data_IF_009112874747
#
_entry.id   IF_009112874747
#
_cell.length_a   1.000
_cell.length_b   1.000
_cell.length_c   1.000
_cell.angle_alpha   90.00
_cell.angle_beta   90.00
_cell.angle_gamma   90.00
#
_symmetry.space_group_name_H-M   'P 1'
#
loop_
_entity.id
_entity.type
_entity.pdbx_description
1 polymer ?
#
# COMPACT_ATOMS: atom_id res chain seq x y z
N UNK A 1 -7.47 -21.98 -10.18
CA UNK A 1 -7.45 -23.49 -10.23
C UNK A 1 -8.97 -23.33 -9.85
N UNK A 2 -9.36 -24.35 -11.27
CA UNK A 2 -10.88 -25.00 -11.63
C UNK A 2 -10.46 -26.54 -10.63
N UNK A 3 -11.59 -27.01 -9.87
CA UNK A 3 -11.55 -28.11 -9.09
C UNK A 3 -13.08 -28.77 -9.28
N UNK A 4 -12.90 -30.17 -9.48
CA UNK A 4 -13.75 -30.88 -10.30
C UNK A 4 -14.66 -31.54 -8.84
N UNK A 5 -15.59 -31.68 -8.74
CA UNK A 5 -16.36 -32.61 -7.92
C UNK A 5 -17.34 -33.25 -8.10
N UNK A 6 -17.47 -34.55 -7.00
CA UNK A 6 -18.26 -35.56 -7.81
C UNK A 6 -18.56 -36.20 -8.92
N UNK A 7 -17.67 -35.49 -9.96
CA UNK A 7 -18.35 -36.48 -11.14
C UNK A 7 -18.95 -35.47 -11.97
N UNK A 8 -19.68 -34.23 -11.85
CA UNK A 8 -20.75 -33.27 -12.05
C UNK A 8 -20.24 -32.04 -12.11
N UNK A 9 -19.63 -31.10 -11.27
CA UNK A 9 -19.54 -29.65 -11.09
C UNK A 9 -17.87 -29.36 -11.19
N UNK A 10 -17.66 -27.93 -11.55
CA UNK A 10 -16.65 -27.78 -11.69
C UNK A 10 -16.64 -26.45 -10.86
N UNK A 11 -15.96 -25.96 -10.08
CA UNK A 11 -15.69 -24.75 -9.39
C UNK A 11 -14.56 -24.34 -9.47
N UNK A 12 -14.07 -22.80 -9.38
CA UNK A 12 -13.36 -22.09 -9.76
C UNK A 12 -12.89 -21.34 -8.04
N UNK A 13 -11.40 -21.46 -7.82
CA UNK A 13 -10.89 -21.38 -6.59
C UNK A 13 -9.32 -19.91 -7.30
N UNK A 14 -9.63 -18.64 -6.95
CA UNK A 14 -8.40 -17.49 -7.41
C UNK A 14 -7.02 -18.76 -6.27
N UNK A 15 -6.58 -19.53 -6.95
CA UNK A 15 -5.56 -19.99 -6.21
C UNK A 15 -4.98 -20.91 -7.28
N UNK A 16 -3.18 -20.66 -7.34
CA UNK A 16 -2.57 -21.04 -8.77
C UNK A 16 -1.67 -22.45 -8.64
N UNK A 17 -1.42 -22.96 -7.19
CA UNK A 17 -0.88 -23.65 -6.58
C UNK A 17 -1.26 -24.50 -5.52
N UNK A 18 -1.75 -26.07 -5.46
CA UNK A 18 -2.08 -26.85 -4.47
C UNK A 18 -1.40 -27.62 -4.70
N UNK A 19 -1.09 -28.66 -3.38
CA UNK A 19 -0.06 -29.78 -3.19
C UNK A 19 1.28 -29.66 -3.56
N UNK A 20 2.10 -28.55 -3.11
CA UNK A 20 3.11 -28.63 -4.18
C UNK A 20 4.36 -29.20 -3.00
N UNK A 21 4.37 -30.12 -1.89
CA UNK A 21 4.89 -30.57 -1.32
C UNK A 21 6.53 -29.54 -1.13
N UNK A 22 6.36 -27.99 -1.06
CA UNK A 22 7.41 -27.15 -0.74
C UNK A 22 8.53 -27.95 0.33
N UNK A 23 7.36 -28.00 1.34
CA UNK A 23 8.27 -28.61 2.45
C UNK A 23 9.58 -28.98 2.31
N UNK A 24 9.58 -30.60 1.49
CA UNK A 24 10.74 -31.49 1.02
C UNK A 24 12.10 -30.60 0.43
N UNK A 25 12.15 -29.61 0.00
CA UNK A 25 13.21 -29.04 -0.24
C UNK A 25 13.77 -28.01 0.94
N UNK A 26 14.79 -27.85 1.09
CA UNK A 26 15.59 -26.96 2.20
C UNK A 26 15.43 -25.52 1.81
N UNK A 27 15.46 -25.34 0.64
CA UNK A 27 15.73 -23.60 -0.17
C UNK A 27 14.34 -23.15 -0.19
N UNK A 28 13.08 -23.96 -0.34
CA UNK A 28 11.99 -23.68 -0.22
C UNK A 28 11.49 -23.61 1.21
N UNK A 29 12.05 -24.27 1.49
CA UNK A 29 11.37 -23.97 3.54
C UNK A 29 12.29 -22.82 4.05
N UNK A 30 13.16 -22.41 3.58
CA UNK A 30 14.16 -21.06 3.64
C UNK A 30 13.01 -20.13 3.70
N UNK A 31 12.66 -19.86 2.20
CA UNK A 31 11.83 -18.95 1.75
C UNK A 31 10.52 -19.12 2.38
N UNK A 32 9.84 -20.25 2.61
CA UNK A 32 8.62 -20.13 3.78
C UNK A 32 8.82 -19.22 4.50
N UNK A 33 9.74 -19.48 5.50
CA UNK A 33 10.26 -19.56 6.78
C UNK A 33 10.37 -17.60 6.96
N UNK A 34 11.26 -17.13 6.29
CA UNK A 34 11.22 -15.81 5.54
C UNK A 34 10.12 -14.93 5.29
N UNK A 35 9.78 -15.64 4.78
CA UNK A 35 7.86 -15.53 4.59
C UNK A 35 7.29 -15.12 5.73
N UNK A 36 7.04 -15.87 6.47
CA UNK A 36 5.88 -15.88 7.86
C UNK A 36 6.58 -14.94 8.67
N UNK A 37 8.22 -14.77 8.85
CA UNK A 37 8.47 -13.69 9.52
C UNK A 37 8.21 -12.54 8.74
N UNK A 38 8.28 -11.83 7.58
CA UNK A 38 7.64 -10.59 6.76
C UNK A 38 6.62 -10.38 6.69
N UNK A 39 5.58 -11.62 6.81
CA UNK A 39 4.18 -11.70 7.30
C UNK A 39 3.73 -11.11 8.76
N UNK A 40 4.64 -11.62 9.67
CA UNK A 40 4.57 -10.97 11.31
C UNK A 40 4.91 -9.41 11.52
N UNK A 41 5.89 -9.60 10.62
CA UNK A 41 6.69 -7.65 10.82
C UNK A 41 5.58 -7.45 10.16
N UNK A 42 5.18 -7.19 8.76
CA UNK A 42 3.60 -6.88 8.13
C UNK A 42 2.45 -6.55 8.94
N UNK A 43 1.93 -7.67 10.29
CA UNK A 43 1.38 -7.14 10.91
C UNK A 43 1.31 -6.62 12.20
N UNK A 44 2.74 -6.09 12.74
CA UNK A 44 2.95 -5.23 14.03
C UNK A 44 3.41 -4.14 13.59
N UNK A 45 3.82 -4.01 12.12
CA UNK A 45 3.87 -2.49 11.26
C UNK A 45 2.76 -1.98 11.30
N UNK A 46 1.82 -2.65 10.65
CA UNK A 46 0.27 -2.16 10.44
C UNK A 46 -0.52 -1.85 11.62
N UNK A 47 -0.48 -2.38 12.74
CA UNK A 47 -1.22 -2.34 14.18
C UNK A 47 -0.42 -0.74 14.51
N UNK A 48 0.73 -0.98 14.63
CA UNK A 48 1.48 0.16 14.87
C UNK A 48 1.30 2.19 14.44
N UNK A 49 0.83 1.31 12.67
CA UNK A 49 0.68 3.05 11.81
C UNK A 49 -0.52 3.00 12.75
N UNK A 50 -1.40 1.99 12.69
CA UNK A 50 -2.65 2.41 13.59
C UNK A 50 -3.05 2.76 15.11
N UNK A 51 -2.40 2.54 15.37
CA UNK A 51 -1.89 3.08 16.86
C UNK A 51 -1.42 4.45 16.72
N UNK A 52 -0.77 4.62 16.23
CA UNK A 52 -0.03 5.89 15.54
C UNK A 52 -1.09 7.68 15.01
N UNK A 53 -2.18 6.50 14.03
CA UNK A 53 -3.05 7.29 13.00
C UNK A 53 -4.44 7.49 14.01
N UNK A 54 -4.37 6.64 15.43
CA UNK A 54 -5.52 7.38 16.37
C UNK A 54 -4.59 8.27 17.17
N UNK A 55 -3.62 7.93 17.43
CA UNK A 55 -2.95 8.97 18.65
C UNK A 55 -2.75 10.03 17.85
N UNK A 56 -2.16 10.27 16.90
CA UNK A 56 -1.70 11.83 16.34
C UNK A 56 -3.13 12.21 15.50
N UNK A 57 -3.56 13.14 16.25
CA UNK A 57 -4.60 13.57 15.36
C UNK A 57 -4.43 15.03 14.22
N UNK A 58 -3.69 14.15 13.32
CA UNK A 58 -3.80 14.88 12.08
C UNK A 58 -4.41 15.49 11.28
N UNK A 59 -5.51 14.51 10.81
CA UNK A 59 -6.36 14.51 10.04
C UNK A 59 -7.99 14.82 10.92
N UNK A 60 -9.22 14.85 10.75
CA UNK A 60 -10.25 14.74 10.91
C UNK A 60 -10.74 13.26 11.52
N UNK A 61 -11.19 13.02 12.61
CA UNK A 61 -11.63 11.51 12.74
C UNK A 61 -12.41 10.54 11.75
N UNK A 62 -13.30 11.17 10.62
CA UNK A 62 -13.78 10.82 10.10
C UNK A 62 -12.56 9.98 8.96
N UNK A 63 -11.78 10.74 8.64
CA UNK A 63 -10.61 10.43 7.83
C UNK A 63 -9.56 9.65 8.26
N UNK A 64 -9.13 9.79 9.61
CA UNK A 64 -8.36 8.61 10.34
C UNK A 64 -9.05 7.56 10.28
N UNK A 65 -10.21 7.16 10.30
CA UNK A 65 -11.31 6.08 10.72
C UNK A 65 -11.07 5.13 9.55
N UNK A 66 -11.11 6.03 8.17
CA UNK A 66 -11.25 5.79 6.67
C UNK A 66 -9.88 5.00 6.38
N UNK A 67 -8.24 5.16 6.89
CA UNK A 67 -7.48 4.92 6.69
C UNK A 67 -6.87 3.76 7.37
N UNK A 68 -7.37 4.22 9.06
CA UNK A 68 -7.34 2.67 9.69
C UNK A 68 -8.16 1.08 9.34
N UNK A 69 -9.37 1.49 8.55
CA UNK A 69 -9.95 0.85 7.94
C UNK A 69 -9.49 -0.07 7.08
N UNK A 70 -9.06 0.84 6.19
CA UNK A 70 -8.41 0.53 4.99
C UNK A 70 -6.99 -0.18 5.31
N UNK A 71 -5.88 0.34 6.23
CA UNK A 71 -5.11 -0.62 6.89
C UNK A 71 -5.40 -2.07 7.32
N UNK A 72 -6.76 -2.02 8.03
CA UNK A 72 -7.82 -3.24 8.72
C UNK A 72 -7.89 -4.33 7.10
N UNK A 73 -8.27 -4.14 6.05
CA UNK A 73 -8.20 -4.88 4.68
C UNK A 73 -7.41 -5.61 4.45
N UNK A 74 -6.01 -5.43 4.93
CA UNK A 74 -4.86 -6.58 4.86
C UNK A 74 -4.71 -7.53 5.60
N UNK A 75 -5.61 -7.55 6.76
CA UNK A 75 -5.78 -8.15 7.25
C UNK A 75 -6.86 -9.69 6.97
N UNK A 76 -7.92 -8.80 6.08
CA UNK A 76 -8.49 -10.20 5.32
C UNK A 76 -7.84 -11.44 4.78
N UNK A 77 -6.34 -10.84 3.96
CA UNK A 77 -6.27 -11.48 3.21
C UNK A 77 -5.26 -12.27 4.02
N UNK A 78 -4.49 -11.76 5.13
CA UNK A 78 -4.08 -12.90 6.08
C UNK A 78 -4.46 -13.59 6.44
N UNK A 79 -5.95 -13.92 6.78
CA UNK A 79 -7.18 -15.16 7.03
C UNK A 79 -6.93 -15.73 6.34
N UNK A 80 -7.28 -15.38 4.65
CA UNK A 80 -7.22 -16.35 3.50
C UNK A 80 -6.36 -16.90 3.10
N UNK A 81 -4.69 -16.42 3.47
CA UNK A 81 -3.30 -16.74 3.38
C UNK A 81 -3.34 -18.09 4.41
N UNK A 82 -3.56 -18.15 5.39
CA UNK A 82 -3.71 -18.76 6.89
C UNK A 82 -4.37 -20.33 6.45
N UNK A 83 -5.50 -19.42 5.77
CA UNK A 83 -6.82 -21.19 5.78
C UNK A 83 -5.78 -21.81 4.38
N UNK A 84 -5.29 -21.10 3.30
CA UNK A 84 -4.99 -21.55 2.00
C UNK A 84 -3.56 -22.05 2.20
N UNK A 85 -2.08 -21.75 3.10
CA UNK A 85 -1.45 -22.29 3.23
C UNK A 85 -0.95 -23.72 3.37
N UNK A 86 -1.54 -24.60 4.38
CA UNK A 86 -1.59 -26.25 4.37
C UNK A 86 -2.33 -26.62 2.79
N UNK A 87 -3.05 -26.02 2.21
CA UNK A 87 -3.19 -26.36 0.83
C UNK A 87 -2.05 -26.45 -0.13
N UNK A 88 -1.66 -25.10 -0.15
CA UNK A 88 -0.36 -24.88 -1.25
C UNK A 88 0.09 -25.66 -0.73
N UNK A 89 0.82 -25.94 0.25
CA UNK A 89 2.23 -26.39 0.87
C UNK A 89 2.02 -28.18 0.38
N UNK A 90 0.86 -29.04 0.48
CA UNK A 90 -0.08 -30.07 0.38
C UNK A 90 -0.06 -31.15 1.98
N UNK A 91 -0.17 -30.04 3.03
CA UNK A 91 -0.25 -31.12 4.52
C UNK A 91 -1.67 -31.58 3.95
N UNK A 92 -2.77 -30.50 4.12
CA UNK A 92 -3.95 -31.22 3.22
C UNK A 92 -3.87 -31.19 2.04
N UNK A 93 -4.28 -32.51 1.06
CA UNK A 93 -4.48 -32.75 -0.11
C UNK A 93 -5.64 -32.67 -0.79
N UNK A 94 -5.82 -31.88 -2.17
CA UNK A 94 -6.57 -31.91 -2.88
C UNK A 94 -6.82 -33.23 -4.04
N UNK A 95 -7.97 -33.99 -3.90
CA UNK A 95 -7.81 -34.99 -5.05
C UNK A 95 -6.14 -35.95 -4.84
N UNK A 96 -5.55 -36.12 -6.07
CA UNK A 96 -4.52 -37.04 -6.13
C UNK A 96 -3.18 -36.08 -5.47
N UNK A 97 -2.79 -37.29 -4.49
CA UNK A 97 -1.22 -36.42 -4.14
C UNK A 97 -0.23 -36.09 -5.12
N UNK A 98 -0.50 -35.28 -6.38
CA UNK A 98 0.08 -34.69 -7.39
C UNK A 98 0.20 -33.46 -6.90
N UNK A 99 1.22 -32.81 -7.40
CA UNK A 99 1.26 -30.91 -7.51
C UNK A 99 0.54 -30.56 -8.83
N UNK A 100 -0.50 -29.39 -8.56
CA UNK A 100 -1.54 -28.50 -9.50
C UNK A 100 -0.92 -27.33 -9.41
N UNK A 101 -0.52 -26.76 -10.64
CA UNK A 101 -0.18 -25.36 -11.05
C UNK A 101 -0.63 -24.70 -12.24
N UNK A 102 -1.92 -24.55 -11.93
CA UNK A 102 -2.66 -23.80 -13.25
C UNK A 102 -3.91 -23.02 -12.83
N UNK A 103 -4.17 -21.98 -13.17
CA UNK A 103 -5.38 -21.22 -13.14
C UNK A 103 -6.57 -21.80 -13.85
N UNK A 104 -6.49 -21.86 -15.12
CA UNK A 104 -7.78 -23.05 -15.54
C UNK A 104 -7.56 -24.03 -16.38
N UNK A 105 -8.46 -25.67 -15.93
CA UNK A 105 -7.90 -26.37 -17.31
C UNK A 105 -9.30 -27.04 -17.82
N UNK A 106 -9.42 -27.25 -19.03
CA UNK A 106 -10.72 -27.76 -19.71
C UNK A 106 -11.03 -29.46 -19.53
N UNK A 107 -9.56 -29.93 -19.30
CA UNK A 107 -10.14 -31.32 -19.37
C UNK A 107 -10.42 -31.70 -17.81
N UNK A 108 -11.12 -32.36 -17.34
CA UNK A 108 -11.68 -32.92 -15.96
C UNK A 108 -10.80 -33.69 -15.50
N UNK A 109 -9.95 -34.55 -16.63
CA UNK A 109 -8.67 -35.67 -15.53
C UNK A 109 -7.56 -34.79 -15.21
N UNK A 110 -7.56 -33.23 -15.57
CA UNK A 110 -6.42 -32.55 -15.04
C UNK A 110 -6.38 -31.81 -13.77
N UNK A 111 -7.63 -31.96 -13.46
CA UNK A 111 -8.23 -31.22 -12.34
C UNK A 111 -8.07 -31.72 -11.20
N UNK A 112 -7.87 -31.18 -10.38
CA UNK A 112 -7.92 -31.62 -8.73
C UNK A 112 -9.67 -32.48 -8.33
N UNK A 113 -9.57 -33.89 -8.16
CA UNK A 113 -10.76 -34.72 -8.02
C UNK A 113 -11.22 -34.15 -6.11
N UNK A 114 -12.16 -33.81 -5.87
CA UNK A 114 -12.86 -33.39 -4.87
C UNK A 114 -14.35 -34.38 -4.42
N UNK A 115 -14.33 -35.10 -3.33
CA UNK A 115 -15.18 -36.13 -3.72
C UNK A 115 -16.89 -35.35 -2.83
N UNK A 116 -16.34 -34.28 -1.95
CA UNK A 116 -17.66 -33.79 -1.72
C UNK A 116 -17.40 -32.17 -1.93
N UNK A 117 -18.28 -31.36 -1.55
CA UNK A 117 -18.29 -29.74 -1.85
C UNK A 117 -17.82 -29.64 -0.48
N UNK A 118 -18.70 -29.82 0.36
CA UNK A 118 -18.07 -29.73 1.74
C UNK A 118 -17.11 -29.64 1.88
N UNK A 119 -15.81 -30.90 1.36
CA UNK A 119 -14.30 -30.30 1.74
C UNK A 119 -14.00 -29.32 1.32
N UNK A 120 -14.18 -29.00 0.45
CA UNK A 120 -14.10 -27.30 -0.14
C UNK A 120 -14.32 -26.02 0.44
N UNK A 121 -14.98 -26.10 2.02
CA UNK A 121 -15.70 -25.26 2.39
C UNK A 121 -14.37 -24.22 2.69
N UNK A 122 -13.55 -24.65 3.41
CA UNK A 122 -12.33 -23.60 3.87
C UNK A 122 -11.53 -22.64 2.78
N UNK A 123 -11.73 -23.29 1.37
CA UNK A 123 -11.23 -22.82 0.29
C UNK A 123 -12.33 -21.95 -0.40
N UNK A 124 -13.62 -21.81 -0.06
CA UNK A 124 -15.04 -21.40 -0.76
C UNK A 124 -14.51 -19.81 0.74
N UNK A 125 -13.87 -20.41 1.77
CA UNK A 125 -13.89 -18.86 2.77
C UNK A 125 -13.44 -18.30 2.13
N UNK A 126 -11.68 -18.93 1.88
CA UNK A 126 -10.58 -18.41 1.41
C UNK A 126 -10.89 -17.49 0.18
N UNK A 127 -11.66 -17.70 -0.93
CA UNK A 127 -12.27 -17.62 -2.08
C UNK A 127 -12.99 -15.80 -1.81
N UNK A 128 -13.64 -16.04 -0.77
CA UNK A 128 -14.40 -14.77 -0.30
C UNK A 128 -13.31 -13.85 -0.02
N UNK A 129 -12.57 -14.18 0.49
CA UNK A 129 -11.69 -13.15 1.46
C UNK A 129 -10.99 -12.63 0.14
N UNK A 130 -10.69 -13.82 -0.42
CA UNK A 130 -9.47 -12.88 -1.27
C UNK A 130 -9.91 -12.12 -2.57
N UNK A 131 -11.47 -12.29 -2.78
CA UNK A 131 -11.95 -11.33 -3.34
C UNK A 131 -12.82 -10.35 -3.09
N UNK A 132 -13.12 -9.75 -1.66
CA UNK A 132 -13.34 -8.77 -1.38
C UNK A 132 -12.28 -7.89 -1.12
N UNK A 133 -11.00 -8.47 -1.30
CA UNK A 133 -9.88 -7.53 -1.17
C UNK A 133 -9.47 -7.14 -2.13
N UNK A 134 -9.68 -8.07 -3.21
CA UNK A 134 -9.22 -7.52 -4.51
C UNK A 134 -10.22 -6.47 -5.44
N UNK A 135 -11.70 -6.74 -5.04
CA UNK A 135 -12.59 -6.04 -5.73
C UNK A 135 -12.52 -5.13 -4.58
N UNK A 136 -11.91 -4.68 -3.48
CA UNK A 136 -11.75 -3.07 -2.97
C UNK A 136 -10.29 -2.56 -3.48
N UNK A 137 -9.19 -3.62 -3.76
CA UNK A 137 -8.37 -2.84 -4.45
C UNK A 137 -8.27 -2.24 -5.34
N UNK A 138 -9.33 -3.21 -6.59
CA UNK A 138 -10.06 -2.64 -7.46
C UNK A 138 -10.51 -1.15 -7.86
N UNK A 139 -11.69 -0.81 -6.52
CA UNK A 139 -12.83 0.36 -6.50
C UNK A 139 -11.50 1.39 -5.85
N UNK A 140 -10.79 0.84 -5.39
CA UNK A 140 -9.84 2.15 -4.33
C UNK A 140 -8.78 2.44 -5.39
N UNK A 141 -8.56 1.66 -6.18
CA UNK A 141 -7.35 1.86 -7.78
C UNK A 141 -8.45 3.16 -8.54
N UNK A 142 -9.39 2.78 -8.86
CA UNK A 142 -10.30 3.72 -9.82
C UNK A 142 -10.05 5.08 -9.07
N UNK A 143 -10.33 5.30 -7.43
CA UNK A 143 -10.54 6.32 -7.02
C UNK A 143 -9.15 7.30 -7.15
N UNK A 144 -8.03 6.31 -6.78
CA UNK A 144 -6.45 6.72 -6.85
C UNK A 144 -5.99 7.28 -8.52
N UNK A 145 -6.88 7.09 -9.45
CA UNK A 145 -6.52 7.71 -10.31
C UNK A 145 -7.01 9.14 -10.66
N UNK A 146 -8.43 9.32 -10.26
CA UNK A 146 -9.45 10.53 -9.87
C UNK A 146 -8.71 11.23 -9.02
N UNK A 147 -8.31 10.66 -7.41
CA UNK A 147 -7.54 11.65 -6.71
C UNK A 147 -6.20 12.21 -7.50
N UNK A 148 -5.20 11.58 -8.21
CA UNK A 148 -4.19 11.96 -8.86
C UNK A 148 -4.62 13.10 -10.28
N UNK A 149 -5.59 12.36 -10.90
CA UNK A 149 -5.89 13.84 -12.03
C UNK A 149 -6.29 15.02 -11.26
N UNK A 150 -7.11 15.39 -10.36
CA UNK A 150 -8.14 16.44 -9.11
C UNK A 150 -6.18 16.73 -8.87
N UNK A 151 -5.65 15.84 -8.22
CA UNK A 151 -4.07 16.63 -7.42
C UNK A 151 -3.49 17.57 -8.84
N UNK A 152 -3.13 16.95 -9.78
CA UNK A 152 -2.57 17.43 -11.11
C UNK A 152 -3.08 18.93 -11.31
N UNK A 153 -4.30 18.64 -11.69
CA UNK A 153 -5.23 20.08 -11.81
C UNK A 153 -5.16 21.17 -10.92
N UNK A 154 -4.77 20.75 -9.79
CA UNK A 154 -4.82 21.38 -8.61
C UNK A 154 -3.46 22.06 -8.65
N UNK A 155 -2.72 21.30 -8.68
CA UNK A 155 -0.84 21.64 -9.15
C UNK A 155 -0.64 22.39 -9.96
N UNK A 156 -1.65 22.43 -11.60
CA UNK A 156 -1.43 23.06 -12.45
C UNK A 156 -2.20 24.45 -11.77
N UNK A 157 -3.29 24.27 -11.64
CA UNK A 157 -4.04 26.00 -11.13
C UNK A 157 -3.22 26.54 -10.03
N UNK A 158 -1.93 25.74 -9.18
CA UNK A 158 -1.73 26.83 -8.04
C UNK A 158 -0.48 27.31 -8.80
N UNK A 159 0.39 26.48 -9.53
CA UNK A 159 1.42 26.58 -10.20
C UNK A 159 0.99 28.22 -10.92
N UNK A 160 -0.18 28.68 -11.80
CA UNK A 160 -0.64 29.54 -12.66
C UNK A 160 -1.13 30.35 -11.84
N UNK A 161 -1.61 30.37 -10.75
CA UNK A 161 -1.72 31.34 -9.44
C UNK A 161 -0.18 32.05 -8.57
N UNK A 162 0.25 31.69 -8.46
CA UNK A 162 2.11 32.03 -8.26
C UNK A 162 2.42 32.55 -9.07
N UNK A 163 2.68 32.08 -10.47
CA UNK A 163 3.27 33.08 -11.11
C UNK A 163 2.42 34.10 -12.07
N UNK A 164 1.20 34.10 -11.89
CA UNK A 164 0.39 35.33 -11.72
C UNK A 164 0.77 36.75 -10.58
N UNK A 165 0.51 35.93 -9.38
CA UNK A 165 0.82 36.79 -8.07
C UNK A 165 2.50 37.58 -9.08
N UNK A 166 3.46 36.44 -9.15
CA UNK A 166 4.75 37.30 -9.39
C UNK A 166 4.79 37.86 -10.52
N UNK A 167 4.01 37.94 -11.37
CA UNK A 167 4.31 39.13 -12.27
C UNK A 167 3.42 40.35 -12.21
N UNK A 168 2.41 40.12 -11.53
CA UNK A 168 1.49 41.10 -10.87
C UNK A 168 2.28 42.44 -9.73
N UNK A 169 3.17 41.30 -9.37
CA UNK A 169 4.05 42.06 -8.16
C UNK A 169 5.25 43.02 -8.73
N UNK A 170 5.24 42.73 -10.11
CA UNK A 170 6.13 43.77 -10.82
C UNK A 170 5.35 45.01 -11.24
N UNK A 171 3.96 45.04 -11.29
CA UNK A 171 3.20 46.45 -11.73
C UNK A 171 2.07 46.84 -11.04
N UNK A 172 1.69 46.27 -9.68
CA UNK A 172 1.11 46.97 -8.45
C UNK A 172 0.89 46.09 -6.97
N UNK A 173 1.21 46.72 -5.84
CA UNK A 173 0.87 46.10 -4.96
C UNK A 173 -0.58 45.53 -3.77
N UNK A 174 -1.31 44.81 -5.35
CA UNK A 174 -3.01 44.58 -5.29
C UNK A 174 -3.35 43.39 -4.04
N UNK A 175 -1.89 42.77 -4.35
CA UNK A 175 -2.88 41.15 -3.07
C UNK A 175 -2.20 41.62 -2.06
N UNK A 176 -3.40 41.10 -0.94
CA UNK A 176 -3.16 41.13 0.58
C UNK A 176 -2.26 39.89 0.54
N UNK A 177 -1.18 40.22 1.93
CA UNK A 177 -0.08 39.17 1.79
C UNK A 177 -0.40 37.73 2.52
N UNK A 178 -2.01 37.93 3.01
CA UNK A 178 -2.51 36.42 3.40
C UNK A 178 -2.76 35.59 2.41
N UNK A 179 -2.98 36.50 0.92
CA UNK A 179 -3.53 35.57 0.01
C UNK A 179 -1.99 34.43 -0.77
N UNK A 180 -1.03 35.45 -0.40
CA UNK A 180 0.59 34.40 -0.67
C UNK A 180 0.80 33.71 -0.01
N UNK A 181 0.80 34.26 0.85
CA UNK A 181 0.70 33.38 2.50
C UNK A 181 0.16 31.99 2.43
N UNK A 182 -1.18 31.91 1.80
CA UNK A 182 -2.14 30.60 1.85
C UNK A 182 -2.01 30.01 0.62
N UNK A 183 -1.25 30.59 -0.57
CA UNK A 183 -0.93 29.93 -2.18
C UNK A 183 0.62 29.21 -1.03
N UNK A 184 1.37 30.03 -0.92
CA UNK A 184 2.75 29.23 -0.43
C UNK A 184 2.67 28.49 0.53
N UNK A 185 1.72 28.53 1.36
CA UNK A 185 1.16 26.94 2.73
C UNK A 185 0.37 25.63 1.53
N UNK A 186 -0.16 26.43 1.20
CA UNK A 186 -0.82 25.21 -0.14
C UNK A 186 0.35 24.62 -0.89
N UNK A 187 1.36 25.40 -1.58
CA UNK A 187 1.75 24.68 -2.55
C UNK A 187 2.98 23.68 -1.94
N UNK A 188 3.30 24.05 -0.41
CA UNK A 188 3.79 23.03 0.47
C UNK A 188 3.19 21.76 0.88
N UNK A 189 2.23 21.54 1.42
CA UNK A 189 1.01 20.96 1.87
C UNK A 189 0.87 20.15 0.39
N UNK A 190 0.62 20.30 -1.06
CA UNK A 190 0.70 19.89 -2.10
C UNK A 190 2.06 19.02 -1.97
N UNK A 191 3.12 19.56 -2.14
CA UNK A 191 4.30 18.81 -2.17
C UNK A 191 4.87 17.69 -1.44
N UNK A 192 4.04 17.67 -0.28
CA UNK A 192 3.78 16.39 0.80
C UNK A 192 3.01 15.07 0.86
N UNK A 193 1.73 16.05 -0.05
CA UNK A 193 0.77 14.88 -0.80
C UNK A 193 0.73 14.50 -2.24
N UNK A 194 1.90 15.02 -2.64
CA UNK A 194 2.30 14.33 -4.10
C UNK A 194 3.32 12.93 -4.02
N UNK A 195 3.96 13.06 -2.95
CA UNK A 195 4.93 11.88 -2.64
C UNK A 195 4.26 10.64 -2.61
N UNK A 196 2.84 10.22 -1.65
CA UNK A 196 2.30 9.53 -0.91
C UNK A 196 1.31 9.23 -2.35
N UNK A 197 0.62 10.08 -2.93
CA UNK A 197 -0.29 9.91 -4.27
C UNK A 197 0.38 9.38 -5.14
N UNK A 198 1.27 9.45 -5.63
CA UNK A 198 2.61 9.36 -6.43
C UNK A 198 2.57 7.96 -6.62
N UNK A 199 3.24 7.58 -5.08
CA UNK A 199 3.74 6.36 -5.15
C UNK A 199 2.81 5.03 -4.75
N UNK A 200 1.49 5.56 -3.88
CA UNK A 200 -0.33 5.07 -4.32
C UNK A 200 -0.54 4.54 -5.61
N UNK A 201 -0.47 5.34 -6.52
CA UNK A 201 -0.63 5.13 -7.35
C UNK A 201 0.41 4.42 -8.78
N UNK A 202 1.77 4.11 -8.26
CA UNK A 202 2.70 3.55 -8.84
C UNK A 202 2.46 2.26 -8.85
N UNK A 203 2.52 2.25 -6.90
CA UNK A 203 1.96 0.74 -6.37
C UNK A 203 0.97 0.08 -7.04
N UNK A 204 -0.25 0.31 -7.08
CA UNK A 204 -1.40 0.00 -8.29
C UNK A 204 -1.56 -0.11 -9.59
N UNK A 205 -0.95 0.81 -9.96
CA UNK A 205 -0.63 0.42 -11.46
C UNK A 205 0.33 -0.74 -11.69
N UNK A 206 0.97 -1.11 -10.87
CA UNK A 206 2.10 -2.13 -11.04
C UNK A 206 1.32 -3.31 -10.62
N UNK A 207 0.35 -3.37 -9.66
CA UNK A 207 -0.26 -4.45 -9.56
C UNK A 207 -1.50 -4.93 -10.47
N UNK A 208 -2.11 -3.50 -11.29
CA UNK A 208 -2.71 -4.41 -12.14
C UNK A 208 -2.34 -4.64 -13.49
N UNK A 209 -1.13 -4.06 -13.97
CA UNK A 209 -0.08 -4.59 -14.71
C UNK A 209 0.45 -6.17 -14.55
N UNK A 210 0.61 -6.60 -13.54
CA UNK A 210 1.19 -7.79 -13.31
C UNK A 210 -0.11 -8.78 -13.47
N UNK A 211 -1.43 -8.44 -13.10
CA UNK A 211 -2.81 -9.27 -13.12
C UNK A 211 -3.05 -9.26 -14.69
N UNK A 212 -2.61 -8.04 -15.27
CA UNK A 212 -3.05 -7.80 -16.87
C UNK A 212 -1.75 -9.13 -17.39
N UNK A 213 -1.05 -8.74 -17.03
CA UNK A 213 0.30 -9.76 -17.70
C UNK A 213 0.08 -11.34 -17.36
N UNK A 214 -0.77 -11.53 -16.56
CA UNK A 214 -0.98 -13.12 -15.87
C UNK A 214 -1.63 -13.80 -16.87
N UNK A 215 -3.38 -12.65 -16.91
CA UNK A 215 -4.48 -12.69 -17.91
C UNK A 215 -4.18 -12.80 -19.49
N UNK A 216 -2.92 -12.49 -20.05
CA UNK A 216 -2.81 -12.23 -20.95
C UNK A 216 -1.65 -12.97 -21.65
N UNK A 217 -1.20 -14.18 -20.36
CA UNK A 217 -0.15 -15.35 -21.03
C UNK A 217 1.15 -14.65 -21.65
N UNK A 218 1.65 -13.81 -21.22
CA UNK A 218 2.92 -12.91 -22.06
C UNK A 218 3.73 -13.78 -21.71
N UNK A 219 4.06 -14.68 -20.29
CA UNK A 219 5.23 -14.77 -20.14
C UNK A 219 4.50 -16.64 -19.71
N UNK A 220 4.16 -17.17 -20.58
CA UNK A 220 3.97 -18.56 -19.67
C UNK A 220 5.14 -19.37 -19.02
N UNK A 221 6.34 -20.15 -19.66
CA UNK A 221 7.57 -20.05 -19.28
C UNK A 221 7.76 -19.63 -17.55
N UNK A 222 7.78 -18.26 -17.53
CA UNK A 222 7.77 -18.13 -16.00
C UNK A 222 6.28 -17.51 -15.04
N UNK A 223 5.54 -17.83 -15.43
CA UNK A 223 4.04 -17.34 -14.63
C UNK A 223 4.42 -17.78 -13.32
N UNK A 224 5.02 -19.02 -13.49
CA UNK A 224 4.70 -19.48 -11.19
C UNK A 224 5.61 -18.20 -11.05
N UNK A 225 6.97 -17.50 -11.78
CA UNK A 225 7.56 -16.84 -10.65
C UNK A 225 6.68 -15.64 -10.66
N UNK A 226 5.92 -15.64 -11.78
CA UNK A 226 5.37 -14.26 -11.61
C UNK A 226 4.24 -14.57 -10.69
N UNK A 227 3.47 -14.93 -10.98
CA UNK A 227 2.50 -15.43 -9.69
C UNK A 227 2.96 -15.52 -8.19
N UNK A 228 4.41 -15.81 -8.14
CA UNK A 228 4.67 -15.36 -6.47
C UNK A 228 4.91 -14.80 -6.61
N UNK A 229 5.66 -13.86 -7.56
CA UNK A 229 5.74 -12.48 -7.16
C UNK A 229 5.27 -11.79 -6.80
N UNK A 230 4.15 -11.86 -7.90
CA UNK A 230 2.96 -11.10 -7.61
C UNK A 230 1.68 -11.17 -5.99
N UNK A 231 1.63 -12.62 -6.03
CA UNK A 231 1.35 -12.87 -4.70
C UNK A 231 1.78 -12.27 -3.44
N UNK A 232 3.25 -12.15 -3.31
CA UNK A 232 4.06 -12.18 -2.45
C UNK A 232 4.37 -10.32 -2.36
N UNK A 233 4.38 -9.31 -3.55
CA UNK A 233 3.94 -7.88 -3.33
C UNK A 233 2.63 -7.63 -3.26
N UNK A 234 1.58 -8.47 -3.26
CA UNK A 234 0.02 -8.06 -2.77
C UNK A 234 0.19 -8.48 -1.16
N UNK A 235 0.66 -9.57 -0.54
CA UNK A 235 0.86 -10.35 0.56
C UNK A 235 1.46 -9.66 1.79
N UNK A 236 2.91 -8.83 0.95
CA UNK A 236 3.87 -8.22 1.68
C UNK A 236 3.73 -6.21 1.54
N UNK A 237 2.95 -6.60 1.27
CA UNK A 237 2.25 -4.69 0.78
C UNK A 237 2.50 -3.72 2.03
N UNK A 238 2.33 -3.99 2.97
CA UNK A 238 2.31 -2.91 4.48
C UNK A 238 3.89 -2.67 4.34
N UNK A 239 5.19 -3.55 3.87
CA UNK A 239 6.32 -3.42 4.10
C UNK A 239 6.56 -2.07 3.13
N UNK A 240 5.96 -1.74 2.40
CA UNK A 240 6.39 -0.47 1.35
C UNK A 240 5.27 0.73 1.88
N UNK A 241 4.11 0.20 1.92
CA UNK A 241 3.00 0.75 1.84
C UNK A 241 2.90 1.86 3.16
N UNK A 242 3.50 0.88 4.35
CA UNK A 242 3.63 1.85 6.03
C UNK A 242 4.39 2.56 5.77
N UNK A 243 5.38 2.42 5.39
CA UNK A 243 6.89 3.47 5.47
C UNK A 243 6.92 4.69 4.82
N UNK A 244 6.11 4.24 3.23
CA UNK A 244 5.68 5.65 3.03
C UNK A 244 4.85 6.38 3.18
N UNK A 245 3.66 6.31 3.86
CA UNK A 245 2.46 6.80 4.93
C UNK A 245 3.41 7.48 5.67
N UNK A 246 4.15 7.04 6.75
CA UNK A 246 4.65 7.25 7.82
C UNK A 246 5.61 8.60 7.59
N UNK A 247 5.97 8.87 6.25
CA UNK A 247 6.99 9.40 6.30
C UNK A 247 6.63 10.60 5.59
N UNK A 248 5.25 10.61 4.80
CA UNK A 248 4.68 11.36 4.25
C UNK A 248 3.98 12.26 5.56
N UNK A 249 4.17 12.11 7.17
CA UNK A 249 3.26 12.94 7.58
C UNK A 249 4.33 13.09 8.75
N UNK A 250 5.22 14.77 8.80
CA UNK A 250 5.99 14.55 9.77
C UNK A 250 6.13 14.15 11.22
N UNK A 251 4.68 14.28 11.83
CA UNK A 251 4.36 13.97 13.02
C UNK A 251 4.47 12.42 13.33
N UNK A 252 3.69 11.91 12.36
CA UNK A 252 4.14 10.43 11.87
C UNK A 252 5.12 10.04 12.27
N UNK A 253 5.90 9.83 11.88
CA UNK A 253 7.49 9.75 10.97
C UNK A 253 8.04 9.85 12.33
N UNK A 254 8.20 11.11 13.23
CA UNK A 254 8.50 11.20 14.24
C UNK A 254 8.32 10.41 15.62
N UNK A 255 6.78 10.15 15.57
CA UNK A 255 6.72 9.12 16.37
C UNK A 255 6.62 7.66 15.99
N UNK A 256 6.69 6.97 14.80
CA UNK A 256 7.14 5.80 14.11
C UNK A 256 8.67 5.82 15.23
N UNK A 257 9.78 6.63 14.33
CA UNK A 257 10.48 6.53 14.77
C UNK A 257 10.97 6.30 16.17
N UNK A 258 10.52 7.49 17.23
CA UNK A 258 10.35 6.97 18.51
C UNK A 258 9.87 5.59 19.15
N UNK A 259 8.93 4.83 18.11
CA UNK A 259 8.32 3.86 18.92
C UNK A 259 8.99 2.65 18.56
N UNK A 260 10.10 2.44 17.32
CA UNK A 260 10.71 1.29 16.51
C UNK A 260 12.00 1.55 17.31
N UNK A 261 12.45 0.34 18.02
CA UNK A 261 13.66 0.34 18.74
C UNK A 261 15.10 0.61 18.00
N UNK A 262 15.04 -0.48 16.58
CA UNK A 262 15.79 -0.23 15.70
C UNK A 262 16.02 1.16 14.83
N UNK A 263 15.12 1.77 14.49
CA UNK A 263 14.95 3.11 13.94
C UNK A 263 15.15 3.94 14.92
N UNK A 264 15.24 3.95 15.89
CA UNK A 264 15.57 5.16 17.03
C UNK A 264 17.44 4.83 17.04
N UNK A 265 18.00 3.70 16.99
CA UNK A 265 19.52 3.96 16.78
C UNK A 265 20.02 4.45 15.69
N UNK A 266 19.56 4.11 14.50
CA UNK A 266 19.15 5.04 13.27
C UNK A 266 19.45 6.30 13.32
N UNK A 267 18.12 6.77 14.16
CA UNK A 267 18.00 8.27 14.74
C UNK A 267 19.07 9.17 15.03
N UNK A 268 19.35 8.44 16.04
CA UNK A 268 20.84 8.79 16.75
C UNK A 268 22.24 8.92 16.09
N UNK A 269 21.87 8.48 15.35
CA UNK A 269 23.11 8.37 14.54
C UNK A 269 23.19 9.56 13.22
N UNK A 270 21.95 9.73 12.67
CA UNK A 270 21.58 10.51 11.90
C UNK A 270 21.22 12.35 12.63
N UNK A 271 20.98 11.78 13.08
CA UNK A 271 20.75 13.38 14.35
C UNK A 271 21.59 14.13 14.51
N UNK A 272 23.00 13.69 14.89
CA UNK A 272 24.62 14.38 14.66
C UNK A 272 24.83 14.84 13.65
N UNK A 273 24.27 14.54 12.27
CA UNK A 273 24.40 14.64 11.41
C UNK A 273 23.49 16.10 10.72
N UNK A 274 22.33 15.90 10.83
CA UNK A 274 21.39 16.76 10.07
C UNK A 274 20.64 17.86 11.61
N UNK A 275 21.43 18.22 13.00
CA UNK A 275 21.33 19.11 13.58
C UNK A 275 22.20 20.45 13.03
N UNK A 276 23.29 19.94 12.60
CA UNK A 276 24.02 21.35 11.87
C UNK A 276 22.97 21.62 10.46
N UNK A 277 22.20 21.20 9.62
CA UNK A 277 21.69 21.77 8.52
C UNK A 277 20.02 22.19 8.79
N UNK A 278 19.21 21.34 9.68
CA UNK A 278 17.94 21.53 10.08
C UNK A 278 18.01 22.88 10.59
N UNK A 279 18.35 23.23 11.62
CA UNK A 279 18.70 24.92 12.40
C UNK A 279 18.79 25.75 11.53
N UNK A 280 19.65 25.59 10.16
CA UNK A 280 19.20 26.67 9.22
C UNK A 280 18.49 27.26 8.19
N UNK A 281 17.81 26.07 8.39
CA UNK A 281 16.56 26.17 7.26
C UNK A 281 15.28 26.40 8.07
N UNK A 282 14.95 26.14 9.05
CA UNK A 282 13.99 26.34 10.32
C UNK A 282 14.26 27.43 11.02
N UNK A 283 15.14 28.33 11.18
CA UNK A 283 15.64 29.82 11.48
C UNK A 283 14.94 30.74 10.11
N UNK A 284 15.38 30.57 9.05
CA UNK A 284 14.59 31.39 7.53
C UNK A 284 13.80 31.21 7.41
N UNK A 285 12.83 30.23 7.71
CA UNK A 285 11.35 29.92 7.70
C UNK A 285 10.38 30.45 8.86
N UNK A 286 11.20 30.46 9.66
CA UNK A 286 10.37 31.34 10.89
C UNK A 286 10.43 32.43 11.10
N UNK A 287 12.05 33.14 10.41
CA UNK A 287 12.46 34.58 10.10
C UNK A 287 11.28 34.77 8.86
N UNK A 288 11.18 34.32 8.08
CA UNK A 288 10.64 34.62 7.17
C UNK A 288 8.63 34.90 7.26
N UNK A 289 8.39 34.07 8.25
CA UNK A 289 7.19 33.97 8.70
C UNK A 289 6.62 35.03 9.51
N UNK A 290 8.10 35.35 10.16
CA UNK A 290 7.89 37.07 11.46
C UNK A 290 7.92 37.76 10.66
N UNK A 291 9.04 37.88 9.63
CA UNK A 291 9.00 38.98 8.62
C UNK A 291 7.44 39.36 8.09
N UNK A 292 6.65 38.31 7.57
CA UNK A 292 5.11 38.53 7.15
C UNK A 292 4.34 38.54 7.97
N UNK A 293 3.87 38.26 9.52
CA UNK A 293 3.44 38.65 10.28
C UNK A 293 3.90 40.49 10.71
N UNK A 294 4.75 40.63 11.09
CA UNK A 294 5.00 42.28 11.17
C UNK A 294 4.56 43.32 9.81
N UNK A 295 5.09 42.31 8.84
CA UNK A 295 4.04 43.33 7.57
C UNK A 295 2.49 43.72 7.58
N UNK A 296 2.31 42.35 8.27
CA UNK A 296 0.61 42.08 8.19
C UNK A 296 0.19 43.30 9.05
N UNK A 297 1.24 42.96 10.45
CA UNK A 297 0.82 44.04 11.48
C UNK A 297 0.82 45.36 11.37
N UNK A 298 1.92 46.04 10.89
CA UNK A 298 2.12 47.08 10.67
C UNK A 298 1.20 47.64 8.90
N UNK A 299 0.60 47.20 8.42
CA UNK A 299 -0.62 47.17 7.35
C UNK A 299 -2.22 47.73 7.79
N UNK A 300 -2.06 46.86 9.12
CA UNK A 300 -3.07 47.20 9.87
C UNK A 300 -3.21 48.32 11.13
N UNK A 301 -2.16 49.03 11.08
CA UNK A 301 -1.66 50.24 11.69
C UNK A 301 -2.14 51.29 10.81
#
# INVERSE_FOLDING_TARGET
MNIFVGNTSKYFFPIFTINSSYYSDYFALLFIVIHIMLTLLCCLLTIQVCIIVKSIRVFHTNMSTIIIVILGQWFEIVVAKIILFPYQLGFITIGNPKMFQFWISNDPKEMPQAEKTADLTPLFITTCEILNFTTGVAISGIFIIGAVLIYFIILHINIGIQKRLDDHDKQQNYYSLAIRFQAKENARSLELAKKVVLFAAFAILCGMALLIATAMHWADEYISTIVTLAEAAFNLNPLFIVPVGMYSVPTWRDKFFKTTPILQRIQKIRSRKNIKVSDTIENEAAKESEIYFNQLSAAWK
#
